data_IF_938239714135
#
_entry.id   IF_938239714135
#
_cell.length_a   1.000
_cell.length_b   1.000
_cell.length_c   1.000
_cell.angle_alpha   90.00
_cell.angle_beta   90.00
_cell.angle_gamma   90.00
#
_symmetry.space_group_name_H-M   'P 1'
#
loop_
_entity.id
_entity.type
_entity.pdbx_description
1 polymer ?
#
# COMPACT_ATOMS: atom_id res chain seq x y z
N UNK A 1 -6.80 -1.50 4.82
CA UNK A 1 -8.18 -2.00 4.56
C UNK A 1 -7.76 -3.21 3.13
N UNK A 2 -7.90 -2.82 1.90
CA UNK A 2 -8.28 -3.82 0.99
C UNK A 2 -7.21 -4.55 0.91
N UNK A 3 -6.19 -4.72 1.31
CA UNK A 3 -5.43 -6.23 1.24
C UNK A 3 -5.31 -6.85 2.43
N UNK A 4 -5.82 -6.24 3.40
CA UNK A 4 -6.96 -7.42 4.84
C UNK A 4 -8.09 -8.17 4.32
N UNK A 5 -8.79 -7.10 3.07
CA UNK A 5 -10.35 -7.95 2.75
C UNK A 5 -9.92 -8.99 1.85
N UNK A 6 -9.08 -8.68 0.65
CA UNK A 6 -8.78 -9.71 0.02
C UNK A 6 -7.42 -10.45 0.90
N UNK A 7 -6.89 -10.60 1.65
CA UNK A 7 -6.05 -11.59 1.94
C UNK A 7 -6.94 -13.00 2.61
N UNK A 8 -7.99 -11.76 3.52
CA UNK A 8 -9.29 -12.77 4.17
C UNK A 8 -10.14 -13.52 3.59
N UNK A 9 -10.82 -12.98 2.46
CA UNK A 9 -11.55 -13.47 1.38
C UNK A 9 -10.61 -14.66 0.45
N UNK A 10 -9.27 -14.47 0.60
CA UNK A 10 -8.85 -16.06 -0.36
C UNK A 10 -9.00 -17.13 0.54
N UNK A 11 -8.66 -16.70 2.05
CA UNK A 11 -8.48 -17.66 2.68
C UNK A 11 -9.89 -18.51 2.92
N UNK A 12 -10.90 -17.46 3.30
CA UNK A 12 -12.29 -17.72 3.47
C UNK A 12 -13.20 -18.69 2.21
N UNK A 13 -12.58 -18.31 0.88
CA UNK A 13 -12.98 -19.01 -0.25
C UNK A 13 -12.60 -19.93 -0.52
N UNK A 14 -11.24 -20.15 0.02
CA UNK A 14 -10.29 -21.39 -0.71
C UNK A 14 -9.88 -22.21 0.66
N UNK A 15 -9.98 -21.85 1.52
CA UNK A 15 -8.93 -22.79 2.92
C UNK A 15 -7.53 -23.29 2.71
N UNK A 16 -7.00 -21.87 1.42
CA UNK A 16 -6.02 -23.00 0.83
C UNK A 16 -4.29 -21.95 0.92
N UNK A 17 -3.35 -22.05 2.09
CA UNK A 17 -2.49 -21.29 1.76
C UNK A 17 -1.83 -20.71 0.56
N UNK A 18 -1.95 -21.50 -0.65
CA UNK A 18 -1.53 -20.98 -2.03
C UNK A 18 -2.26 -20.26 -2.29
N UNK A 19 -3.52 -20.35 -2.86
CA UNK A 19 -4.41 -19.10 -2.81
C UNK A 19 -4.25 -17.64 -2.12
N UNK A 20 -4.01 -17.88 -1.08
CA UNK A 20 -3.42 -16.32 0.31
C UNK A 20 -2.07 -16.33 -0.80
N UNK A 21 -1.14 -16.90 -0.92
CA UNK A 21 0.02 -16.33 -1.11
C UNK A 21 -0.42 -15.66 -3.13
N UNK A 22 -0.54 -16.56 -3.95
CA UNK A 22 -0.99 -15.82 -5.44
C UNK A 22 -1.77 -14.76 -4.84
N UNK A 23 -2.93 -14.37 -4.05
CA UNK A 23 -3.68 -13.27 -3.72
C UNK A 23 -2.29 -12.29 -3.58
N UNK A 24 -1.45 -12.73 -2.70
CA UNK A 24 -0.54 -11.69 -2.36
C UNK A 24 0.89 -11.33 -3.04
N UNK A 25 1.10 -12.24 -4.45
CA UNK A 25 1.82 -12.29 -5.29
C UNK A 25 1.27 -11.21 -6.26
N UNK A 26 0.06 -11.40 -6.94
CA UNK A 26 -0.69 -10.56 -7.46
C UNK A 26 -0.84 -9.25 -6.91
N UNK A 27 -0.84 -8.81 -5.80
CA UNK A 27 -0.71 -7.71 -4.88
C UNK A 27 0.64 -6.93 -5.49
N UNK A 28 1.65 -7.44 -5.40
CA UNK A 28 3.38 -7.51 -5.12
C UNK A 28 3.73 -6.91 -7.05
N UNK A 29 3.23 -8.35 -7.85
CA UNK A 29 3.60 -8.11 -8.97
C UNK A 29 3.72 -6.68 -9.66
N UNK A 30 2.59 -6.35 -9.86
CA UNK A 30 2.34 -5.12 -10.50
C UNK A 30 3.15 -4.06 -10.11
N UNK A 31 2.79 -3.84 -9.09
CA UNK A 31 3.92 -2.76 -8.29
C UNK A 31 4.85 -2.97 -8.62
N UNK A 32 5.64 -4.23 -8.65
CA UNK A 32 7.13 -3.69 -9.10
C UNK A 32 7.39 -3.65 -10.36
N UNK A 33 6.91 -3.97 -11.19
CA UNK A 33 7.02 -4.09 -12.88
C UNK A 33 6.47 -2.15 -13.18
N UNK A 34 5.17 -1.66 -12.51
CA UNK A 34 4.62 -0.64 -12.70
C UNK A 34 5.17 0.60 -12.15
N UNK A 35 5.95 0.42 -10.64
CA UNK A 35 6.25 1.46 -10.09
C UNK A 35 7.76 2.38 -10.31
N UNK A 36 8.70 1.52 -11.27
CA UNK A 36 9.32 2.30 -11.72
C UNK A 36 8.82 3.52 -12.68
N UNK A 37 8.00 3.20 -13.92
CA UNK A 37 7.30 4.16 -14.46
C UNK A 37 6.41 5.27 -13.94
N UNK A 38 5.62 4.56 -13.00
CA UNK A 38 4.67 5.76 -12.54
C UNK A 38 5.65 6.66 -11.35
N UNK A 39 7.01 6.05 -10.77
CA UNK A 39 8.09 7.29 -10.45
C UNK A 39 8.31 8.29 -11.29
N UNK A 40 9.06 7.85 -12.48
CA UNK A 40 9.37 9.09 -13.44
C UNK A 40 7.79 9.96 -13.92
N UNK A 41 7.13 9.16 -13.83
CA UNK A 41 5.82 9.91 -14.06
C UNK A 41 5.03 11.04 -13.13
N UNK A 42 5.78 10.43 -11.99
CA UNK A 42 5.52 11.38 -10.58
C UNK A 42 5.63 12.58 -10.61
N UNK A 43 7.06 12.74 -11.30
CA UNK A 43 7.66 14.02 -11.35
C UNK A 43 7.36 15.30 -12.93
N UNK A 44 6.30 14.21 -13.94
CA UNK A 44 6.13 15.00 -14.83
C UNK A 44 4.40 15.47 -14.80
N UNK A 45 3.81 14.61 -14.05
CA UNK A 45 2.22 15.07 -13.93
C UNK A 45 2.37 15.51 -12.22
N UNK A 46 0.82 16.63 -11.80
CA UNK A 46 0.70 16.91 -11.07
C UNK A 46 0.04 15.75 -10.05
N UNK A 47 1.26 15.56 -8.66
CA UNK A 47 1.29 14.79 -7.78
C UNK A 47 -0.14 14.35 -7.08
N UNK A 48 -1.27 16.01 -6.65
CA UNK A 48 -2.54 15.76 -6.45
C UNK A 48 -3.80 15.00 -7.48
N UNK A 49 -3.70 14.87 -8.84
CA UNK A 49 -4.24 14.62 -9.74
C UNK A 49 -4.19 13.18 -9.83
N UNK A 50 -2.88 12.45 -9.63
CA UNK A 50 -2.30 10.93 -9.80
C UNK A 50 -2.83 10.68 -8.53
N UNK A 51 -2.95 11.01 -7.51
CA UNK A 51 -3.57 10.29 -6.59
C UNK A 51 -4.90 10.58 -6.28
N UNK A 52 -5.69 11.74 -6.64
CA UNK A 52 -6.98 11.71 -6.58
C UNK A 52 -7.33 10.75 -8.14
N UNK A 53 -6.95 10.57 -8.52
CA UNK A 53 -7.09 9.57 -9.87
C UNK A 53 -7.03 7.91 -8.97
N UNK A 54 -5.68 7.60 -8.05
CA UNK A 54 -5.38 6.93 -7.62
C UNK A 54 -6.30 5.84 -6.33
N UNK A 55 -6.95 7.57 -5.96
CA UNK A 55 -8.21 7.08 -4.67
C UNK A 55 -9.40 6.91 -5.26
N UNK A 56 -9.98 7.41 -6.56
CA UNK A 56 -11.09 6.90 -7.40
C UNK A 56 -11.18 5.10 -7.57
N UNK A 57 -9.73 4.74 -8.08
CA UNK A 57 -9.20 3.24 -8.61
C UNK A 57 -9.38 2.55 -7.52
N UNK A 58 -8.85 2.12 -6.22
CA UNK A 58 -8.62 1.85 -4.73
C UNK A 58 -10.75 2.16 -4.41
N UNK A 59 -11.50 3.11 -4.73
CA UNK A 59 -12.56 2.84 -4.43
C UNK A 59 -13.48 2.02 -5.24
N UNK A 60 -13.25 2.09 -7.02
CA UNK A 60 -13.77 1.06 -7.41
C UNK A 60 -13.38 -0.01 -7.27
N UNK A 61 -11.95 -0.38 -7.16
CA UNK A 61 -11.87 -2.10 -6.81
C UNK A 61 -12.84 -2.77 -5.49
N UNK A 62 -13.28 -1.32 -4.25
CA UNK A 62 -13.42 -1.98 -3.33
C UNK A 62 -15.48 -1.75 -3.20
N UNK A 63 -15.65 -1.02 -4.58
CA UNK A 63 -17.39 -0.86 -4.92
C UNK A 63 -17.64 -2.15 -5.30
N UNK A 64 -16.56 -2.89 -6.65
CA UNK A 64 -16.54 -4.31 -7.27
C UNK A 64 -16.79 -5.32 -6.60
N UNK A 65 -15.65 -4.94 -5.64
CA UNK A 65 -15.95 -6.33 -4.39
C UNK A 65 -17.09 -6.00 -3.55
N UNK A 66 -17.62 -5.01 -3.22
CA UNK A 66 -18.94 -5.07 -2.41
C UNK A 66 -19.90 -5.26 -3.23
N UNK A 67 -20.14 -5.25 -4.76
CA UNK A 67 -21.10 -5.20 -5.38
C UNK A 67 -20.93 -7.06 -5.80
N UNK A 68 -20.06 -7.58 -5.72
CA UNK A 68 -19.45 -9.14 -6.14
C UNK A 68 -19.67 -10.03 -4.81
N UNK A 69 -19.69 -9.24 -3.77
CA UNK A 69 -19.96 -9.77 -2.66
C UNK A 69 -21.31 -9.83 -2.20
N UNK A 70 -22.56 -8.76 -2.35
CA UNK A 70 -23.67 -9.13 -1.70
C UNK A 70 -24.04 -9.14 -3.00
N UNK A 71 -23.87 -9.73 -4.01
CA UNK A 71 -24.91 -9.98 -5.48
C UNK A 71 -24.42 -11.98 -5.40
N UNK A 72 -23.74 -12.56 -4.41
CA UNK A 72 -23.14 -13.95 -4.45
C UNK A 72 -22.23 -14.29 -5.93
N UNK A 73 -22.10 -13.23 -6.57
CA UNK A 73 -20.82 -13.42 -7.68
C UNK A 73 -19.61 -13.80 -6.79
N UNK A 74 -19.20 -13.24 -6.02
CA UNK A 74 -17.73 -13.28 -5.55
C UNK A 74 -16.84 -15.05 -5.96
N UNK A 75 -15.88 -14.65 -6.69
CA UNK A 75 -15.16 -16.04 -6.87
C UNK A 75 -13.84 -15.90 -6.65
N UNK A 76 -12.68 -17.00 -7.24
CA UNK A 76 -11.55 -16.86 -7.03
C UNK A 76 -11.40 -16.24 -8.62
N UNK A 77 -11.91 -15.96 -9.95
CA UNK A 77 -11.23 -14.93 -10.72
C UNK A 77 -11.82 -13.47 -10.56
N UNK A 78 -12.88 -12.98 -9.39
CA UNK A 78 -12.59 -11.98 -9.44
C UNK A 78 -11.97 -11.34 -7.99
N UNK A 79 -11.59 -12.68 -7.67
CA UNK A 79 -10.54 -11.99 -6.15
C UNK A 79 -9.11 -11.94 -6.83
N UNK A 80 -8.69 -12.81 -7.66
CA UNK A 80 -7.09 -12.23 -8.66
C UNK A 80 -7.45 -11.24 -9.36
N UNK A 81 -8.57 -10.71 -10.08
CA UNK A 81 -8.36 -9.31 -10.76
C UNK A 81 -8.65 -8.06 -9.69
N UNK A 82 -9.09 -8.38 -9.03
CA UNK A 82 -9.37 -7.44 -7.93
C UNK A 82 -8.05 -7.28 -6.89
N UNK A 83 -7.14 -8.39 -6.81
CA UNK A 83 -5.98 -8.23 -6.39
C UNK A 83 -4.53 -7.73 -7.67
N UNK A 84 -4.57 -8.30 -8.62
CA UNK A 84 -4.06 -7.49 -9.45
C UNK A 84 -4.71 -5.98 -9.89
N UNK A 85 -5.64 -5.57 -9.83
CA UNK A 85 -5.84 -4.27 -9.76
C UNK A 85 -5.74 -3.47 -8.68
N UNK A 86 -5.46 -3.73 -7.67
CA UNK A 86 -4.92 -3.25 -6.26
C UNK A 86 -3.26 -3.14 -6.43
N UNK A 87 -2.97 -4.29 -6.62
CA UNK A 87 -1.20 -3.51 -7.00
C UNK A 87 -0.96 -2.80 -7.67
N UNK A 88 -2.01 -2.93 -8.79
CA UNK A 88 -1.49 -1.75 -10.38
C UNK A 88 -1.76 -0.27 -9.36
N UNK A 89 -3.10 -0.09 -8.28
CA UNK A 89 -3.60 0.90 -8.35
C UNK A 89 -2.04 1.24 -6.98
N UNK A 90 -1.59 0.60 -6.28
CA UNK A 90 -0.68 1.08 -5.04
C UNK A 90 0.36 1.07 -6.03
N UNK A 91 1.09 0.73 -6.80
CA UNK A 91 2.28 1.42 -7.76
C UNK A 91 2.03 2.97 -8.18
N UNK A 92 1.00 3.27 -8.61
CA UNK A 92 0.55 4.84 -8.99
C UNK A 92 0.31 5.39 -7.61
N UNK A 93 0.03 5.12 -6.47
CA UNK A 93 -0.48 5.57 -5.04
C UNK A 93 0.86 5.94 -4.72
N UNK A 94 2.39 4.89 -4.48
CA UNK A 94 3.22 5.34 -3.48
C UNK A 94 3.83 6.46 -4.06
N UNK A 95 4.28 6.87 -5.13
CA UNK A 95 5.15 7.66 -5.66
C UNK A 95 4.67 8.69 -5.88
N UNK A 96 3.35 9.34 -5.98
CA UNK A 96 2.68 10.59 -6.09
C UNK A 96 2.25 10.36 -4.56
N UNK A 97 1.91 10.11 -3.96
CA UNK A 97 2.08 10.42 -2.04
C UNK A 97 3.52 11.27 -2.12
N UNK A 98 4.68 10.30 -2.47
CA UNK A 98 5.98 11.05 -1.95
C UNK A 98 6.01 12.32 -2.43
N UNK A 99 5.47 12.35 -4.06
CA UNK A 99 5.61 13.90 -4.79
C UNK A 99 5.19 14.66 -4.60
N UNK A 100 3.92 14.48 -3.56
CA UNK A 100 3.30 15.47 -3.06
C UNK A 100 3.61 16.24 -1.75
N UNK A 101 3.87 15.63 -0.72
CA UNK A 101 4.47 15.78 0.28
C UNK A 101 5.78 17.15 0.15
N UNK A 102 6.69 17.23 -0.75
CA UNK A 102 7.41 18.52 -0.52
C UNK A 102 6.87 20.00 -0.81
N UNK A 103 5.43 19.57 -1.89
CA UNK A 103 4.85 20.37 -2.79
C UNK A 103 3.96 21.23 -1.73
N UNK A 104 3.83 20.32 -0.51
CA UNK A 104 2.95 20.65 0.36
C UNK A 104 3.44 21.69 2.19
N UNK A 105 4.66 21.76 2.14
CA UNK A 105 5.35 22.43 3.28
C UNK A 105 6.24 23.17 2.56
N UNK A 106 6.85 23.97 3.31
CA UNK A 106 8.53 24.72 3.20
C UNK A 106 9.66 24.08 3.55
N UNK A 107 10.57 23.82 2.91
CA UNK A 107 11.99 23.15 2.81
C UNK A 107 12.25 22.75 4.64
N UNK A 108 12.26 23.81 5.47
CA UNK A 108 12.86 23.74 6.77
C UNK A 108 11.65 22.72 7.26
N UNK A 109 10.64 22.40 7.22
CA UNK A 109 9.31 21.85 7.46
C UNK A 109 9.72 20.16 7.14
N UNK A 110 10.03 20.19 6.07
CA UNK A 110 10.64 18.97 5.52
C UNK A 110 10.77 17.41 6.24
N UNK A 111 11.28 17.61 6.94
CA UNK A 111 12.26 16.40 7.95
C UNK A 111 10.80 15.64 8.67
N UNK A 112 9.96 17.32 9.49
CA UNK A 112 9.01 17.08 10.28
C UNK A 112 7.83 16.53 9.71
N UNK A 113 7.12 16.92 8.01
CA UNK A 113 6.61 16.50 7.77
C UNK A 113 6.34 15.06 6.64
N UNK A 114 7.77 14.48 6.91
CA UNK A 114 8.20 13.25 6.71
C UNK A 114 7.56 12.55 7.25
N UNK A 115 8.54 12.77 8.71
CA UNK A 115 7.89 12.06 9.87
C UNK A 115 6.41 11.93 10.66
N UNK A 116 5.60 12.98 10.47
CA UNK A 116 4.41 12.87 10.61
C UNK A 116 3.56 11.60 9.62
N UNK A 117 3.78 11.99 8.51
CA UNK A 117 3.53 11.04 7.17
C UNK A 117 3.94 9.83 7.79
N UNK A 118 4.76 9.10 8.10
CA UNK A 118 5.57 7.98 8.30
C UNK A 118 4.83 7.50 9.24
N UNK A 119 4.24 7.96 10.28
CA UNK A 119 3.53 8.18 11.92
C UNK A 119 2.24 7.61 11.47
N UNK A 120 1.71 8.77 10.59
CA UNK A 120 0.21 8.05 10.01
C UNK A 120 0.15 6.97 9.32
N UNK A 121 1.03 6.81 8.38
CA UNK A 121 1.05 5.42 7.63
C UNK A 121 1.08 4.17 8.70
N UNK A 122 1.97 4.23 9.82
CA UNK A 122 2.05 3.47 11.07
C UNK A 122 0.89 3.07 11.85
N UNK A 123 0.17 4.06 12.18
CA UNK A 123 -1.30 4.14 12.89
C UNK A 123 -2.04 3.46 12.08
N UNK A 124 -2.25 3.96 10.50
CA UNK A 124 -3.09 3.54 9.62
C UNK A 124 -2.98 1.99 9.58
N UNK A 125 -1.66 1.06 9.90
CA UNK A 125 -1.44 -0.22 9.68
C UNK A 125 -1.86 -0.93 10.66
N UNK A 126 -1.68 0.16 11.80
CA UNK A 126 -2.24 -1.40 12.81
C UNK A 126 -4.12 -0.70 13.08
N UNK A 127 -4.84 0.21 12.81
CA UNK A 127 -6.06 0.67 13.28
C UNK A 127 -6.84 -0.02 11.45
N UNK A 128 -6.23 0.15 10.89
CA UNK A 128 -7.07 -0.27 9.32
C UNK A 128 -7.22 -1.76 9.82
N UNK A 129 -7.00 -2.84 9.29
CA UNK A 129 -7.19 -4.63 10.05
C UNK A 129 -7.80 -4.36 11.41
N UNK A 130 -7.45 -4.01 12.21
CA UNK A 130 -8.37 -4.30 13.54
C UNK A 130 -9.92 -3.57 13.42
N UNK A 131 -9.82 -2.20 12.63
CA UNK A 131 -11.14 -2.17 12.53
C UNK A 131 -11.92 -3.00 11.16
N UNK A 132 -11.02 -3.40 9.95
CA UNK A 132 -11.83 -4.31 9.38
C UNK A 132 -12.11 -5.91 9.66
N UNK A 133 -11.20 -6.41 10.83
CA UNK A 133 -11.76 -7.71 11.27
C UNK A 133 -12.74 -7.44 12.17
N UNK A 134 -13.17 -5.92 12.67
CA UNK A 134 -14.37 -6.14 13.60
C UNK A 134 -15.59 -6.05 12.97
N UNK A 135 -15.81 -4.96 11.21
CA UNK A 135 -16.30 -5.14 10.65
C UNK A 135 -16.95 -6.42 9.93
N UNK A 136 -15.91 -7.02 9.81
CA UNK A 136 -16.03 -8.51 9.16
C UNK A 136 -16.48 -9.32 10.40
N UNK A 137 -16.48 -9.53 11.41
CA UNK A 137 -16.92 -10.44 12.70
C UNK A 137 -18.41 -10.14 12.79
N UNK A 138 -18.92 -8.47 12.59
CA UNK A 138 -20.21 -8.59 13.07
C UNK A 138 -21.23 -8.26 12.12
N UNK A 139 -20.26 -7.96 10.80
CA UNK A 139 -21.63 -7.58 9.73
C UNK A 139 -21.27 -8.05 8.54
N UNK A 140 -19.95 -8.52 8.37
CA UNK A 140 -19.50 -9.97 6.98
C UNK A 140 -18.71 -8.73 6.20
N UNK A 141 -17.94 -9.54 5.13
CA UNK A 141 -16.92 -9.04 4.21
C UNK A 141 -17.53 -8.15 3.83
N UNK A 142 -18.83 -7.83 2.88
CA UNK A 142 -19.40 -7.15 1.99
C UNK A 142 -19.45 -5.68 2.62
N UNK A 143 -19.67 -5.13 3.70
CA UNK A 143 -19.99 -4.37 4.86
C UNK A 143 -18.34 -3.89 4.95
N UNK A 144 -17.11 -4.54 5.01
CA UNK A 144 -15.64 -3.87 4.93
C UNK A 144 -15.30 -3.47 3.58
N UNK A 145 -16.05 -4.18 2.38
CA UNK A 145 -15.72 -3.45 0.97
C UNK A 145 -16.81 -2.10 0.92
N UNK A 146 -17.45 -1.68 1.80
CA UNK A 146 -18.40 -0.38 1.42
C UNK A 146 -17.42 0.86 2.63
N UNK A 147 -17.12 -0.17 3.88
CA UNK A 147 -16.34 0.85 4.82
C UNK A 147 -14.92 1.57 3.83
N UNK A 148 -14.36 0.84 2.93
CA UNK A 148 -12.94 0.76 2.59
C UNK A 148 -13.41 2.30 1.36
N UNK A 149 -14.47 1.31 0.43
CA UNK A 149 -15.25 2.48 -0.36
C UNK A 149 -15.41 3.98 0.23
N UNK A 150 -16.27 3.70 1.04
CA UNK A 150 -16.22 5.67 2.17
C UNK A 150 -14.68 6.03 2.55
N UNK A 151 -13.82 5.30 3.36
CA UNK A 151 -12.49 5.85 3.03
C UNK A 151 -11.75 6.71 2.03
N UNK A 152 -11.47 5.61 0.65
CA UNK A 152 -11.14 5.86 -0.42
C UNK A 152 -11.84 7.20 -1.13
N UNK A 153 -12.72 7.19 -1.57
CA UNK A 153 -13.87 8.29 -1.60
C UNK A 153 -13.85 9.29 -0.64
N UNK A 154 -13.97 9.28 0.78
CA UNK A 154 -13.86 10.90 1.26
C UNK A 154 -12.62 11.53 1.03
N UNK A 155 -11.04 10.44 1.29
CA UNK A 155 -10.22 10.95 1.08
C UNK A 155 -9.78 11.72 -0.76
N UNK A 156 -10.46 11.31 -1.34
CA UNK A 156 -10.20 11.37 -2.63
C UNK A 156 -10.81 12.75 -2.84
N UNK A 157 -12.08 12.66 -2.26
CA UNK A 157 -12.86 13.97 -2.16
C UNK A 157 -12.10 15.26 -1.41
N UNK A 158 -11.22 15.19 0.33
CA UNK A 158 -10.49 15.62 0.67
C UNK A 158 -8.82 16.10 -0.31
N UNK A 159 -8.94 15.69 -1.20
CA UNK A 159 -7.65 15.96 -1.95
C UNK A 159 -8.09 16.98 -3.09
N UNK A 160 -9.55 17.03 -3.34
CA UNK A 160 -9.71 17.74 -4.29
C UNK A 160 -10.04 19.68 -3.74
N UNK A 161 -10.11 19.53 -2.50
CA UNK A 161 -10.14 20.26 -1.89
C UNK A 161 -8.78 21.15 -1.86
N UNK A 162 -7.95 20.57 -2.14
CA UNK A 162 -6.77 21.13 -1.95
C UNK A 162 -5.80 22.16 -2.91
N UNK A 163 -5.37 23.52 -3.18
CA UNK A 163 -5.55 24.34 -4.14
C UNK A 163 -4.29 24.79 -3.98
N UNK A 164 -3.99 25.25 -5.17
CA UNK A 164 -2.42 25.97 -5.41
C UNK A 164 -1.40 24.58 -5.43
N UNK A 165 -1.46 23.19 -5.47
CA UNK A 165 -0.67 22.73 -5.63
C UNK A 165 0.38 22.50 -7.14
N UNK A 166 1.16 23.54 -7.66
CA UNK A 166 1.72 23.24 -8.97
C UNK A 166 2.62 22.02 -8.80
N UNK A 167 3.17 21.99 -10.02
CA UNK A 167 3.93 20.86 -10.46
C UNK A 167 5.44 21.33 -10.12
N UNK A 168 6.24 20.03 -9.89
CA UNK A 168 7.51 20.48 -10.06
C UNK A 168 8.48 21.12 -11.02
N UNK A 169 8.59 22.89 -10.46
CA UNK A 169 9.53 23.36 -12.04
C UNK A 169 10.52 22.26 -11.92
N UNK A 170 10.94 22.05 -13.10
CA UNK A 170 11.59 21.33 -14.04
C UNK A 170 11.37 20.44 -14.52
N UNK A 171 10.68 20.22 -15.85
CA UNK A 171 9.82 19.42 -16.47
C UNK A 171 11.19 18.97 -17.71
N UNK A 172 11.65 17.75 -17.29
CA UNK A 172 12.58 16.79 -18.13
C UNK A 172 12.18 17.35 -19.56
N UNK A 173 12.47 17.17 -20.63
CA UNK A 173 12.63 17.43 -21.86
C UNK A 173 12.41 15.85 -22.55
N UNK A 174 13.42 15.50 -21.29
CA UNK A 174 13.92 13.62 -22.07
C UNK A 174 12.88 12.67 -22.14
N UNK A 175 12.51 11.82 -22.91
CA UNK A 175 11.81 10.46 -22.69
C UNK A 175 11.75 9.96 -21.55
N UNK A 176 10.32 9.34 -21.09
CA UNK A 176 10.39 8.50 -19.88
C UNK A 176 11.39 6.95 -20.02
N UNK A 177 11.52 6.53 -21.14
CA UNK A 177 12.45 6.00 -21.24
C UNK A 177 13.81 5.69 -21.34
N UNK A 178 14.20 7.10 -21.59
CA UNK A 178 15.61 7.74 -21.37
C UNK A 178 15.71 7.84 -19.92
N UNK A 179 15.45 8.56 -19.37
CA UNK A 179 15.06 8.64 -18.28
C UNK A 179 15.46 7.27 -17.40
N UNK A 180 14.67 6.53 -17.39
CA UNK A 180 14.70 5.29 -16.99
C UNK A 180 15.42 4.35 -17.28
N UNK A 181 16.31 4.00 -17.92
CA UNK A 181 17.62 3.58 -18.93
C UNK A 181 18.91 4.77 -17.58
N UNK A 182 18.78 6.15 -18.08
CA UNK A 182 19.66 6.72 -16.84
C UNK A 182 19.75 6.62 -15.50
N UNK A 183 18.62 6.06 -15.31
CA UNK A 183 18.20 5.83 -13.68
C UNK A 183 18.98 4.28 -13.48
N UNK A 184 18.50 3.09 -14.18
CA UNK A 184 19.15 2.13 -14.50
C UNK A 184 20.98 2.21 -14.57
N UNK A 185 20.90 3.21 -15.12
CA UNK A 185 23.01 2.90 -15.49
C UNK A 185 23.29 3.58 -14.12
N UNK A 186 22.77 4.48 -14.02
CA UNK A 186 23.66 4.93 -12.42
C UNK A 186 23.28 4.38 -11.16
N UNK A 187 22.06 2.85 -11.23
CA UNK A 187 21.76 2.40 -10.03
C UNK A 187 23.40 0.77 -10.47
N UNK A 188 23.74 0.96 -11.87
CA UNK A 188 24.65 -0.14 -11.98
C UNK A 188 26.15 0.14 -11.92
N UNK A 189 26.46 1.55 -12.19
CA UNK A 189 27.55 1.82 -11.84
C UNK A 189 28.14 2.47 -10.47
N UNK A 190 26.69 2.51 -9.16
CA UNK A 190 26.59 2.79 -8.00
C UNK A 190 26.70 1.44 -6.79
N UNK A 191 27.65 0.72 -6.48
CA UNK A 191 27.56 -0.50 -5.57
C UNK A 191 26.86 -0.23 -4.29
N UNK A 192 26.81 1.09 -3.67
CA UNK A 192 26.00 1.21 -2.29
C UNK A 192 24.69 1.16 -2.89
N UNK A 193 24.27 2.24 -3.31
CA UNK A 193 22.84 1.97 -4.73
C UNK A 193 22.68 0.23 -4.64
N UNK A 194 23.27 -0.23 -5.25
CA UNK A 194 22.76 -1.80 -5.83
C UNK A 194 22.51 -2.53 -4.16
N UNK A 195 23.36 -2.45 -3.04
CA UNK A 195 23.27 -3.08 -1.89
C UNK A 195 22.15 -2.71 -1.29
N UNK A 196 21.88 -1.11 -1.60
CA UNK A 196 20.64 -0.76 -0.79
C UNK A 196 19.41 -1.59 -1.40
N UNK A 197 19.21 -1.76 -2.57
CA UNK A 197 17.96 -1.71 -3.37
C UNK A 197 18.04 -3.76 -3.07
N UNK A 198 19.36 -4.26 -3.57
CA UNK A 198 18.93 -5.75 -2.74
C UNK A 198 18.57 -6.09 -1.28
N UNK A 199 19.01 -5.10 -0.21
CA UNK A 199 18.47 -5.44 1.21
C UNK A 199 17.06 -4.99 1.05
N UNK A 200 16.32 -3.45 0.43
CA UNK A 200 15.20 -4.07 0.09
C UNK A 200 14.57 -5.16 -0.49
N UNK A 201 15.00 -5.13 -1.68
CA UNK A 201 14.12 -6.40 -2.25
C UNK A 201 13.84 -7.35 -1.09
N UNK A 202 14.73 -7.92 -0.57
CA UNK A 202 15.26 -8.66 0.66
C UNK A 202 14.15 -8.96 1.67
N UNK A 203 14.29 -7.78 2.33
CA UNK A 203 13.23 -7.28 3.27
C UNK A 203 11.69 -7.62 2.49
N UNK A 204 11.65 -7.39 1.54
CA UNK A 204 10.45 -7.15 0.76
C UNK A 204 9.67 -8.48 0.46
N UNK A 205 10.86 -8.90 -0.08
CA UNK A 205 10.51 -10.76 -0.43
C UNK A 205 10.21 -11.56 1.12
N UNK A 206 10.69 -11.12 1.66
CA UNK A 206 10.87 -12.47 2.84
C UNK A 206 9.91 -11.56 4.39
N UNK A 207 10.22 -10.45 4.66
CA UNK A 207 9.61 -9.68 5.66
C UNK A 207 8.09 -9.36 5.37
N UNK A 208 7.77 -8.81 4.07
CA UNK A 208 6.41 -9.01 3.34
C UNK A 208 5.68 -9.86 2.84
N UNK A 209 6.43 -10.89 2.80
CA UNK A 209 5.42 -12.55 2.32
C UNK A 209 5.27 -13.22 3.57
N UNK A 210 5.62 -12.98 4.75
CA UNK A 210 4.77 -13.11 5.97
C UNK A 210 3.62 -12.77 6.13
N UNK A 211 3.47 -11.55 6.46
CA UNK A 211 2.41 -10.58 6.72
C UNK A 211 1.55 -11.37 5.55
N UNK A 212 1.18 -11.26 4.60
CA UNK A 212 0.77 -11.33 3.39
C UNK A 212 0.03 -12.72 3.65
N UNK A 213 0.90 -13.57 4.12
CA UNK A 213 0.92 -15.27 5.04
C UNK A 213 -0.12 -14.76 6.19
N UNK A 214 -0.30 -14.53 6.72
CA UNK A 214 -1.46 -14.34 8.12
C UNK A 214 -2.54 -14.78 8.48
N UNK A 215 -3.34 -14.57 7.39
CA UNK A 215 -4.86 -15.10 6.80
C UNK A 215 -4.70 -16.73 7.04
N UNK A 216 -3.64 -17.08 5.91
CA UNK A 216 -3.65 -18.33 6.38
C UNK A 216 -2.50 -19.55 7.79
N UNK A 217 -2.03 -18.22 8.49
CA UNK A 217 -1.32 -18.61 9.73
C UNK A 217 -2.79 -18.67 10.97
N UNK A 218 -3.59 -17.38 10.60
CA UNK A 218 -4.99 -17.47 11.72
C UNK A 218 -5.58 -18.67 11.33
N UNK A 219 -5.84 -19.08 9.82
CA UNK A 219 -7.05 -20.00 9.83
C UNK A 219 -6.37 -21.58 10.61
N UNK A 220 -4.94 -21.84 9.98
CA UNK A 220 -4.70 -22.90 9.88
C UNK A 220 -4.19 -23.67 11.45
N UNK A 221 -3.18 -22.46 11.87
CA UNK A 221 -2.65 -22.72 12.88
C UNK A 221 -3.29 -22.41 14.66
N UNK A 222 -3.77 -21.55 14.41
CA UNK A 222 -4.74 -20.87 15.47
C UNK A 222 -6.29 -21.55 15.49
N UNK A 223 -6.98 -21.78 13.93
CA UNK A 223 -8.35 -22.45 14.46
C UNK A 223 -9.16 -21.04 14.42
N UNK A 224 -8.44 -19.63 14.13
CA UNK A 224 -9.35 -18.50 14.31
C UNK A 224 -9.75 -17.86 13.10
N UNK A 225 -10.67 -16.82 13.61
CA UNK A 225 -11.40 -16.48 12.73
C UNK A 225 -10.70 -14.99 12.27
N UNK A 226 -11.32 -14.12 11.93
CA UNK A 226 -10.98 -12.35 11.20
C UNK A 226 -10.70 -11.46 12.50
N UNK A 227 -10.79 -12.11 14.13
CA UNK A 227 -10.49 -11.61 14.77
C UNK A 227 -8.80 -12.13 15.31
N UNK A 228 -8.64 -12.87 15.34
CA UNK A 228 -7.20 -13.58 15.19
C UNK A 228 -6.24 -12.83 14.43
N UNK A 229 -6.51 -12.89 12.76
CA UNK A 229 -5.88 -12.64 12.08
C UNK A 229 -5.16 -10.61 12.51
N UNK A 230 -6.79 -10.06 12.76
CA UNK A 230 -6.58 -8.41 13.13
C UNK A 230 -5.49 -8.76 14.09
N UNK A 231 -5.52 -9.65 15.31
CA UNK A 231 -4.43 -9.53 16.57
C UNK A 231 -3.16 -9.40 16.07
N UNK A 232 -2.79 -10.60 15.36
CA UNK A 232 -1.87 -10.92 14.27
C UNK A 232 -0.98 -9.87 13.50
N UNK A 233 -2.00 -8.89 12.82
CA UNK A 233 -1.51 -8.02 11.98
C UNK A 233 -1.48 -6.86 12.85
N UNK A 234 -2.12 -6.61 14.04
CA UNK A 234 -1.60 -5.34 14.88
C UNK A 234 -0.43 -5.53 16.07
N UNK A 235 0.13 -6.72 15.96
CA UNK A 235 1.27 -7.00 16.89
C UNK A 235 2.42 -7.18 15.90
N UNK A 236 2.31 -7.35 14.77
CA UNK A 236 3.43 -6.91 13.87
C UNK A 236 3.24 -5.60 13.45
N UNK A 237 1.97 -5.04 13.48
CA UNK A 237 2.35 -2.85 12.95
C UNK A 237 3.39 -2.17 14.26
N UNK A 238 2.31 -2.74 15.90
CA UNK A 238 2.88 -2.46 16.83
C UNK A 238 4.56 -2.64 17.00
N UNK A 239 4.91 -3.69 16.43
CA UNK A 239 6.40 -3.96 16.74
C UNK A 239 6.98 -2.95 15.48
N UNK A 240 6.63 -2.71 14.23
CA UNK A 240 7.18 -1.65 13.74
C UNK A 240 7.02 -0.48 14.03
N UNK A 241 6.19 -0.27 14.98
CA UNK A 241 6.40 1.27 15.63
C UNK A 241 7.21 1.33 16.88
N UNK A 242 7.58 0.45 17.51
CA UNK A 242 8.42 -0.10 18.71
C UNK A 242 9.75 0.13 18.23
N UNK A 243 10.28 -0.74 16.77
CA UNK A 243 11.54 -0.74 16.01
C UNK A 243 11.57 0.54 15.82
N UNK A 244 10.92 1.39 15.17
CA UNK A 244 10.91 2.16 14.55
C UNK A 244 11.42 3.58 15.47
N UNK A 245 10.90 3.93 16.55
CA UNK A 245 11.42 4.54 18.37
C UNK A 245 12.51 4.13 18.71
N UNK A 246 13.04 2.92 18.38
CA UNK A 246 13.95 2.63 18.97
C UNK A 246 14.95 3.08 18.05
N UNK A 247 15.25 3.15 17.03
CA UNK A 247 16.16 3.41 15.68
C UNK A 247 16.21 4.71 15.75
N UNK A 248 15.35 5.83 16.32
CA UNK A 248 15.25 7.00 16.43
C UNK A 248 15.95 8.04 16.89
N UNK A 249 15.92 6.73 18.19
CA UNK A 249 16.79 7.60 19.77
C UNK A 249 17.77 7.26 19.28
N UNK A 250 18.56 6.05 18.82
CA UNK A 250 20.12 5.57 18.43
C UNK A 250 20.55 6.94 17.49
N UNK A 251 19.57 7.23 16.63
CA UNK A 251 19.98 8.15 15.38
C UNK A 251 20.36 9.81 16.35
N UNK A 252 19.63 10.27 17.37
CA UNK A 252 19.95 11.44 17.66
C UNK A 252 21.05 11.14 18.99
N UNK A 253 21.85 10.01 18.93
CA UNK A 253 23.19 10.09 19.88
C UNK A 253 24.44 10.09 19.16
N UNK A 254 23.96 9.99 17.98
CA UNK A 254 25.41 9.60 16.67
C UNK A 254 25.78 10.82 16.15
N UNK A 255 24.82 12.14 16.42
CA UNK A 255 25.20 13.77 16.08
C UNK A 255 25.02 14.48 17.05
#
# INVERSE_FOLDING_TARGET
>A
MLRFILGWSAWELTASPLWVGIVGALMLAPALVLSPYFGVQSDRVNPRHGLIFSMAFHSSIGLTGAITTFSGAFNELTLLLLAAALGSASALHNPMRLALVPLLVPRSALPSAIGLVAMSFNIARILGPAMCAAIIAQWGVGWAWIVAVCIFATSGAILTTLRGVGTREGRSDKSVNSEFIEGLNYVRNNPVVILILLSTLVNGLLGRSFIELLPAVSGLLLMGGASELAWLTAAAGTGAVLGGLLMSRQAAHVM
#
